data_IF_143316710099
#
_entry.id   IF_143316710099
#
_cell.length_a   1.000
_cell.length_b   1.000
_cell.length_c   1.000
_cell.angle_alpha   90.00
_cell.angle_beta   90.00
_cell.angle_gamma   90.00
#
_symmetry.space_group_name_H-M   'P 1'
#
loop_
_entity.id
_entity.type
_entity.pdbx_description
1 polymer ?
#
# COMPACT_ATOMS: atom_id res chain seq x y z
N UNK A 1 -55.49 1.39 8.93
CA UNK A 1 -54.57 1.86 9.40
C UNK A 1 -53.62 2.46 8.05
N UNK A 2 -53.46 3.47 8.14
CA UNK A 2 -51.88 3.51 7.24
C UNK A 2 -50.37 3.05 7.71
N UNK A 3 -49.91 2.35 6.79
CA UNK A 3 -48.26 2.43 7.43
C UNK A 3 -47.58 3.70 7.48
N UNK A 4 -46.77 3.63 8.47
CA UNK A 4 -46.21 4.36 9.23
C UNK A 4 -45.05 4.30 7.63
N UNK A 5 -44.63 5.45 7.48
CA UNK A 5 -43.17 5.08 6.74
C UNK A 5 -42.17 5.38 7.71
N UNK A 6 -41.06 4.30 7.69
CA UNK A 6 -40.12 4.20 8.86
C UNK A 6 -39.11 5.49 8.58
N UNK A 7 -38.74 5.49 7.01
CA UNK A 7 -38.00 6.60 6.52
C UNK A 7 -38.23 8.18 6.23
N UNK A 8 -39.20 8.66 7.07
CA UNK A 8 -39.68 9.83 7.61
C UNK A 8 -38.66 10.93 7.76
N UNK A 9 -37.96 9.96 9.02
CA UNK A 9 -37.27 10.92 9.97
C UNK A 9 -35.87 11.26 9.18
N UNK A 10 -35.26 10.75 7.67
CA UNK A 10 -34.36 10.38 7.37
C UNK A 10 -34.05 11.43 6.23
N UNK A 11 -34.78 12.03 5.81
CA UNK A 11 -35.01 13.14 4.59
C UNK A 11 -34.28 14.29 4.69
N UNK A 12 -33.57 15.03 6.08
CA UNK A 12 -32.47 15.93 6.27
C UNK A 12 -31.26 14.90 5.98
N UNK A 13 -30.63 13.98 6.23
CA UNK A 13 -29.41 13.47 6.06
C UNK A 13 -28.74 13.88 4.94
N UNK A 14 -28.07 14.70 5.10
CA UNK A 14 -27.80 15.25 3.99
C UNK A 14 -25.90 15.24 4.44
N UNK A 15 -25.10 15.36 3.29
CA UNK A 15 -23.87 14.92 3.65
C UNK A 15 -23.22 16.21 4.29
N UNK A 16 -22.42 16.09 5.57
CA UNK A 16 -21.60 17.31 6.14
C UNK A 16 -21.22 18.47 5.20
N UNK A 17 -21.26 19.42 5.46
CA UNK A 17 -20.43 20.75 4.06
C UNK A 17 -18.91 20.37 4.33
N UNK A 18 -17.84 19.50 3.60
CA UNK A 18 -16.61 19.91 3.33
C UNK A 18 -15.94 20.47 4.07
N UNK A 19 -15.53 20.69 5.39
CA UNK A 19 -14.83 21.75 6.30
C UNK A 19 -13.94 22.45 5.35
N UNK A 20 -13.82 23.78 5.50
CA UNK A 20 -12.65 24.29 4.65
C UNK A 20 -11.55 24.38 5.17
N UNK A 21 -10.29 23.54 4.08
CA UNK A 21 -9.33 23.97 4.57
C UNK A 21 -9.06 24.67 5.41
N UNK A 22 -8.59 24.57 6.80
CA UNK A 22 -7.73 25.25 7.50
C UNK A 22 -6.75 26.05 7.05
N UNK A 23 -6.60 27.23 7.10
CA UNK A 23 -5.42 27.85 6.20
C UNK A 23 -3.97 27.98 6.80
N UNK A 24 -3.07 27.43 5.61
CA UNK A 24 -1.66 27.02 6.45
C UNK A 24 -0.97 28.00 7.69
N UNK A 25 -1.63 29.21 7.99
CA UNK A 25 -1.45 30.48 8.96
C UNK A 25 -2.25 29.97 9.84
N UNK A 26 -3.35 29.34 10.45
CA UNK A 26 -4.11 28.61 11.49
C UNK A 26 -3.03 27.43 12.01
N UNK A 27 -2.82 26.80 11.40
CA UNK A 27 -1.67 25.57 11.26
C UNK A 27 -0.28 25.66 12.33
N UNK A 28 0.40 26.93 11.75
CA UNK A 28 1.58 27.54 12.26
C UNK A 28 0.89 28.41 14.00
N UNK A 29 0.74 28.96 13.38
CA UNK A 29 0.10 29.65 15.47
C UNK A 29 -0.59 28.70 16.06
N UNK A 30 -1.24 27.06 15.94
CA UNK A 30 -2.02 26.53 16.73
C UNK A 30 -0.23 25.52 17.21
N UNK A 31 0.76 25.23 16.05
CA UNK A 31 2.08 24.78 16.58
C UNK A 31 3.43 25.17 17.68
N UNK A 32 3.20 26.75 17.03
CA UNK A 32 3.58 27.31 18.30
C UNK A 32 2.91 27.53 19.56
N UNK A 33 1.82 27.61 20.31
CA UNK A 33 0.80 27.41 20.59
C UNK A 33 1.41 26.22 21.94
N UNK A 34 1.15 25.13 21.03
CA UNK A 34 1.58 23.79 21.14
C UNK A 34 2.88 23.71 21.80
N UNK A 35 3.97 24.16 20.90
CA UNK A 35 5.27 24.39 21.54
C UNK A 35 5.25 25.22 23.07
N UNK A 36 4.44 26.28 22.95
CA UNK A 36 4.44 27.05 24.44
C UNK A 36 3.78 26.13 25.93
N UNK A 37 3.01 24.85 25.47
CA UNK A 37 2.22 24.23 26.30
C UNK A 37 2.67 23.24 26.09
N UNK A 38 4.21 22.76 25.83
CA UNK A 38 5.06 21.91 26.14
C UNK A 38 4.37 20.51 25.34
N UNK A 39 3.31 20.47 24.18
CA UNK A 39 3.36 19.26 23.42
C UNK A 39 4.07 19.30 22.57
N UNK A 40 4.87 18.24 22.82
CA UNK A 40 6.20 17.87 21.45
C UNK A 40 5.17 16.69 20.50
N UNK A 41 5.09 17.25 19.58
CA UNK A 41 5.04 16.73 18.16
C UNK A 41 5.97 15.51 17.86
N UNK A 42 5.36 14.45 17.46
CA UNK A 42 6.52 12.96 17.41
C UNK A 42 7.40 13.68 15.76
N UNK A 43 8.00 14.65 15.36
CA UNK A 43 8.29 14.51 13.89
C UNK A 43 8.56 13.23 13.32
N UNK A 44 8.31 12.59 12.29
CA UNK A 44 8.50 11.36 11.91
C UNK A 44 9.74 12.01 11.28
N UNK A 45 11.05 10.44 11.67
CA UNK A 45 12.15 10.46 11.41
C UNK A 45 12.61 10.34 9.64
N UNK A 46 13.59 11.18 8.87
CA UNK A 46 13.13 11.41 7.31
C UNK A 46 13.71 9.93 7.13
N UNK A 47 12.55 9.56 6.40
CA UNK A 47 12.57 8.21 5.44
C UNK A 47 13.61 8.29 4.79
N UNK A 48 14.16 7.24 4.64
CA UNK A 48 15.62 6.40 3.62
C UNK A 48 14.84 6.63 2.81
N UNK A 49 15.28 7.29 1.65
CA UNK A 49 14.53 7.14 0.68
C UNK A 49 14.42 5.83 -0.42
N UNK A 50 13.00 5.69 -0.16
CA UNK A 50 12.79 4.16 -0.38
C UNK A 50 12.69 3.77 -2.01
N UNK A 51 13.77 2.55 -2.09
CA UNK A 51 14.06 2.83 -3.66
C UNK A 51 12.85 2.45 -4.78
N UNK A 52 12.46 3.39 -5.71
CA UNK A 52 11.52 3.45 -6.18
C UNK A 52 10.90 2.04 -7.35
N UNK A 53 9.96 1.22 -7.00
CA UNK A 53 9.76 0.27 -7.44
C UNK A 53 9.04 0.35 -8.46
N UNK A 54 8.68 0.13 -9.63
CA UNK A 54 7.53 0.08 -10.49
C UNK A 54 6.73 -0.57 -10.11
N UNK A 55 5.14 0.00 -10.16
CA UNK A 55 3.78 -0.68 -9.01
C UNK A 55 3.82 -1.56 -10.55
N UNK A 56 4.06 -2.59 -10.44
CA UNK A 56 3.64 -3.75 -11.20
C UNK A 56 2.13 -3.93 -10.60
N UNK A 57 1.08 -3.86 -11.69
CA UNK A 57 -0.49 -3.87 -11.32
C UNK A 57 -1.08 -5.08 -12.09
N UNK A 58 -0.14 -6.06 -12.31
CA UNK A 58 -0.53 -7.19 -12.67
C UNK A 58 -1.99 -7.97 -12.31
N UNK A 59 -3.01 -8.17 -13.05
CA UNK A 59 -4.12 -9.19 -12.72
C UNK A 59 -3.67 -10.44 -13.15
N UNK A 60 -3.05 -11.23 -12.26
CA UNK A 60 -3.02 -12.12 -12.63
C UNK A 60 -3.35 -13.57 -11.93
N UNK A 61 -4.48 -14.65 -12.05
CA UNK A 61 -5.68 -15.25 -11.21
C UNK A 61 -4.69 -16.43 -10.26
N UNK A 62 -3.17 -15.73 -9.88
CA UNK A 62 -2.26 -16.54 -8.60
C UNK A 62 -3.03 -16.07 -7.37
N UNK A 63 -4.04 -16.38 -6.74
CA UNK A 63 -4.17 -16.35 -5.21
C UNK A 63 -4.02 -17.31 -3.92
N UNK A 64 -2.94 -17.99 -4.22
CA UNK A 64 -2.24 -18.73 -3.29
C UNK A 64 -1.00 -17.92 -2.95
N UNK A 65 -0.56 -17.83 -1.38
CA UNK A 65 0.53 -17.16 -0.92
C UNK A 65 1.78 -18.59 -0.63
N UNK A 66 2.83 -18.05 -1.24
CA UNK A 66 3.85 -18.74 -1.37
C UNK A 66 4.90 -18.10 0.35
N UNK A 67 4.62 -18.96 1.51
CA UNK A 67 5.67 -18.14 2.55
C UNK A 67 7.14 -19.31 2.49
N UNK A 68 8.09 -18.60 1.39
CA UNK A 68 9.42 -19.08 2.01
C UNK A 68 10.29 -18.37 2.59
N UNK A 69 11.50 -18.64 3.49
CA UNK A 69 12.77 -17.83 3.80
C UNK A 69 13.25 -17.84 2.60
N UNK A 70 14.28 -17.05 2.66
CA UNK A 70 15.63 -16.70 1.06
C UNK A 70 16.17 -15.61 2.56
N UNK A 71 17.20 -15.23 1.90
CA UNK A 71 18.36 -14.32 1.82
C UNK A 71 18.10 -13.20 1.11
N UNK A 72 18.47 -12.27 1.37
CA UNK A 72 18.46 -11.07 0.71
C UNK A 72 18.96 -10.72 -1.12
N UNK A 73 20.14 -11.31 -1.22
CA UNK A 73 21.00 -11.64 -1.87
C UNK A 73 19.38 -12.59 -3.04
N UNK A 74 18.92 -13.19 -2.68
CA UNK A 74 17.94 -13.84 -3.68
C UNK A 74 16.91 -13.20 -3.80
N UNK A 75 16.89 -12.86 -2.72
CA UNK A 75 15.35 -11.52 -3.33
C UNK A 75 15.64 -10.82 -4.42
N UNK A 76 16.82 -9.99 -3.91
CA UNK A 76 17.19 -8.53 -5.06
C UNK A 76 17.49 -9.63 -6.37
N UNK A 77 17.95 -10.64 -6.84
CA UNK A 77 17.90 -11.36 -8.05
C UNK A 77 16.53 -12.01 -8.41
N UNK A 78 15.63 -12.15 -7.92
CA UNK A 78 14.57 -12.48 -8.32
C UNK A 78 13.52 -11.40 -8.37
N UNK A 79 13.98 -10.05 -7.89
CA UNK A 79 13.03 -8.88 -8.38
C UNK A 79 14.04 -8.29 -9.66
N UNK A 80 14.93 -8.48 -9.72
CA UNK A 80 16.19 -7.97 -11.21
C UNK A 80 15.38 -8.76 -11.93
N UNK A 81 15.15 -10.09 -11.84
CA UNK A 81 14.67 -10.77 -13.19
C UNK A 81 13.34 -10.84 -13.39
N UNK A 82 12.62 -10.23 -12.50
CA UNK A 82 11.15 -10.38 -12.63
C UNK A 82 11.06 -8.71 -13.72
N UNK A 83 11.73 -7.94 -13.39
CA UNK A 83 12.10 -6.57 -13.83
C UNK A 83 12.32 -6.25 -15.34
N UNK A 84 13.46 -7.39 -15.75
CA UNK A 84 14.29 -7.85 -17.14
C UNK A 84 12.92 -8.36 -17.86
N UNK A 85 12.14 -9.46 -17.34
CA UNK A 85 11.21 -10.29 -17.92
C UNK A 85 9.48 -9.44 -18.19
N UNK A 86 9.63 -8.04 -17.35
CA UNK A 86 8.36 -7.41 -17.43
C UNK A 86 7.71 -8.51 -16.84
N UNK A 87 7.47 -9.09 -15.65
CA UNK A 87 6.63 -9.65 -15.45
C UNK A 87 6.30 -9.87 -13.49
N UNK A 88 4.85 -10.22 -13.00
CA UNK A 88 4.61 -10.27 -11.81
C UNK A 88 5.80 -11.40 -10.99
N UNK A 89 6.35 -11.04 -9.56
CA UNK A 89 7.42 -12.24 -9.06
C UNK A 89 6.91 -13.48 -8.75
N UNK A 90 5.22 -14.02 -8.65
CA UNK A 90 4.81 -15.35 -9.11
C UNK A 90 5.02 -15.88 -10.54
N UNK A 91 4.88 -14.93 -11.50
CA UNK A 91 5.46 -15.62 -12.86
C UNK A 91 6.52 -15.72 -13.06
N UNK A 92 7.59 -15.29 -12.20
CA UNK A 92 8.80 -15.07 -12.54
C UNK A 92 9.93 -16.36 -11.72
N UNK A 93 9.01 -16.57 -10.11
CA UNK A 93 9.18 -17.94 -10.13
C UNK A 93 8.60 -18.99 -10.38
N UNK A 94 7.28 -19.20 -11.17
CA UNK A 94 6.58 -20.07 -12.03
C UNK A 94 7.92 -20.57 -13.26
N UNK A 95 8.50 -19.62 -13.85
CA UNK A 95 8.99 -20.12 -15.14
C UNK A 95 10.49 -20.67 -14.21
N UNK A 96 10.66 -20.07 -13.24
CA UNK A 96 12.27 -20.49 -12.51
C UNK A 96 12.10 -22.05 -11.91
N UNK A 97 11.28 -22.29 -11.42
CA UNK A 97 10.73 -23.56 -11.14
C UNK A 97 10.26 -24.70 -12.32
N UNK A 98 9.94 -24.02 -13.12
CA UNK A 98 9.84 -25.30 -14.48
C UNK A 98 11.07 -24.74 -15.15
N UNK A 99 12.04 -24.48 -15.14
CA UNK A 99 13.65 -24.62 -15.48
C UNK A 99 14.38 -25.01 -14.89
N UNK A 100 14.30 -25.77 -13.13
CA UNK A 100 15.25 -25.78 -12.35
C UNK A 100 14.62 -27.47 -12.65
N UNK A 101 13.41 -27.88 -13.16
CA UNK A 101 12.73 -29.23 -13.22
C UNK A 101 13.43 -29.49 -14.21
N UNK A 102 13.51 -28.71 -15.39
CA UNK A 102 13.92 -28.81 -16.46
C UNK A 102 15.58 -29.65 -16.83
N UNK A 103 16.38 -28.81 -15.66
CA UNK A 103 17.57 -29.52 -15.71
C UNK A 103 18.02 -30.63 -14.58
N UNK A 104 17.17 -30.77 -13.55
CA UNK A 104 17.27 -31.77 -13.05
C UNK A 104 16.55 -33.22 -13.54
N UNK A 105 16.02 -33.36 -14.73
CA UNK A 105 15.13 -34.04 -15.53
C UNK A 105 16.33 -34.34 -16.82
N UNK A 106 16.95 -33.55 -16.89
CA UNK A 106 18.21 -33.83 -18.30
C UNK A 106 19.11 -34.29 -17.32
N UNK A 107 19.49 -34.40 -16.25
CA UNK A 107 20.66 -35.44 -15.37
C UNK A 107 20.42 -36.75 -15.40
#
# INVERSE_FOLDING_TARGET
>A
MSRVDPLEGLKNFEPKPAASQKSKQESAALEELASEHGFVARHPAPSNARVDRSKRRFTTGRNIQINIKGDQATKDELYRLADDIDAPLGETLKRALSALARELNSK
#
